data_IF_017182231628
#
_entry.id   IF_017182231628
#
_cell.length_a   1.000
_cell.length_b   1.000
_cell.length_c   1.000
_cell.angle_alpha   90.00
_cell.angle_beta   90.00
_cell.angle_gamma   90.00
#
_symmetry.space_group_name_H-M   'P 1'
#
loop_
_entity.id
_entity.type
_entity.pdbx_description
1 polymer ?
#
# COMPACT_ATOMS: atom_id res chain seq x y z
N UNK A 1 3.05 31.90 -14.09
CA UNK A 1 2.76 29.78 -13.63
C UNK A 1 1.55 29.49 -14.58
N UNK A 2 1.68 28.39 -15.22
CA UNK A 2 0.70 27.85 -15.43
C UNK A 2 -0.44 27.32 -14.13
N UNK A 3 -1.64 27.39 -14.54
CA UNK A 3 -2.39 27.24 -13.18
C UNK A 3 -2.96 25.76 -13.63
N UNK A 4 -2.30 24.74 -12.80
CA UNK A 4 -3.06 23.26 -12.71
C UNK A 4 -3.83 23.02 -11.84
N UNK A 5 -4.87 22.11 -12.46
CA UNK A 5 -6.18 21.56 -11.95
C UNK A 5 -5.82 20.53 -10.95
N UNK A 6 -6.55 20.11 -10.39
CA UNK A 6 -6.74 19.02 -9.65
C UNK A 6 -5.81 17.64 -10.27
N UNK A 7 -6.73 17.69 -11.44
CA UNK A 7 -5.92 16.01 -12.01
C UNK A 7 -4.79 16.44 -12.64
N UNK A 8 -4.23 17.69 -12.68
CA UNK A 8 -3.10 17.74 -13.46
C UNK A 8 -1.90 17.02 -12.80
N UNK A 9 -2.14 17.69 -10.79
CA UNK A 9 -1.80 17.35 -9.81
C UNK A 9 -1.21 15.76 -9.42
N UNK A 10 -2.89 15.39 -9.67
CA UNK A 10 -2.75 13.62 -9.75
C UNK A 10 -1.77 12.82 -10.95
N UNK A 11 -2.49 13.45 -12.28
CA UNK A 11 -1.15 12.47 -13.27
C UNK A 11 0.38 13.10 -13.09
N UNK A 12 0.67 13.72 -12.47
CA UNK A 12 2.10 14.34 -12.12
C UNK A 12 2.66 13.49 -11.14
N UNK A 13 1.84 13.07 -10.18
CA UNK A 13 1.96 12.12 -8.94
C UNK A 13 2.24 10.61 -9.45
N UNK A 14 0.96 10.30 -10.41
CA UNK A 14 1.23 8.74 -11.57
C UNK A 14 2.30 9.06 -11.89
N UNK A 15 2.78 9.81 -12.72
CA UNK A 15 4.34 9.95 -13.67
C UNK A 15 5.47 9.47 -12.23
N UNK A 16 5.47 10.40 -11.50
CA UNK A 16 6.27 10.66 -10.70
C UNK A 16 6.34 9.19 -9.99
N UNK A 17 5.35 8.34 -9.46
CA UNK A 17 5.15 6.75 -9.10
C UNK A 17 6.07 6.20 -9.95
N UNK A 18 5.57 6.11 -10.92
CA UNK A 18 5.77 5.18 -12.29
C UNK A 18 6.85 4.98 -12.74
N UNK A 19 7.63 6.22 -12.66
CA UNK A 19 9.45 6.44 -12.93
C UNK A 19 9.47 5.71 -11.84
N UNK A 20 9.09 6.26 -10.72
CA UNK A 20 10.25 6.05 -9.60
C UNK A 20 10.49 4.86 -8.92
N UNK A 21 9.50 4.05 -9.22
CA UNK A 21 9.10 2.82 -8.89
C UNK A 21 9.47 1.73 -10.36
N UNK A 22 9.77 2.22 -11.14
CA UNK A 22 10.76 1.60 -12.19
C UNK A 22 9.32 0.33 -13.21
N UNK A 23 8.30 0.95 -13.00
CA UNK A 23 7.21 -0.19 -13.23
C UNK A 23 6.90 -0.70 -14.67
N UNK A 24 7.53 0.05 -15.39
CA UNK A 24 7.43 -0.18 -16.87
C UNK A 24 8.09 -1.55 -17.33
N UNK A 25 9.69 -1.31 -16.91
CA UNK A 25 10.76 -2.26 -17.03
C UNK A 25 9.89 -3.33 -16.06
N UNK A 26 9.54 -3.50 -15.48
CA UNK A 26 9.02 -4.89 -14.82
C UNK A 26 7.78 -5.46 -15.25
N UNK A 27 7.53 -5.07 -16.29
CA UNK A 27 5.83 -5.57 -17.14
C UNK A 27 4.68 -4.88 -16.47
N UNK A 28 4.55 -4.02 -15.90
CA UNK A 28 3.63 -3.67 -15.51
C UNK A 28 2.87 -2.42 -16.40
N UNK A 29 1.38 -2.45 -16.26
CA UNK A 29 0.57 -1.81 -16.92
C UNK A 29 0.24 -0.45 -16.37
N UNK A 30 -0.24 0.74 -16.65
CA UNK A 30 -0.91 1.47 -16.58
C UNK A 30 -2.54 1.73 -17.08
N UNK A 31 -3.46 1.64 -15.99
CA UNK A 31 -5.24 1.59 -16.32
C UNK A 31 -5.75 3.36 -17.04
N UNK A 32 -6.18 3.46 -17.73
CA UNK A 32 -7.26 4.49 -17.71
C UNK A 32 -7.48 5.03 -17.04
N UNK A 33 -7.67 5.04 -15.37
CA UNK A 33 -8.29 5.43 -14.37
C UNK A 33 -6.74 5.43 -12.94
N UNK A 34 -5.68 5.67 -13.71
CA UNK A 34 -4.36 5.82 -12.85
C UNK A 34 -4.07 4.78 -12.13
N UNK A 35 -4.39 3.87 -12.33
CA UNK A 35 -4.15 2.49 -11.33
C UNK A 35 -2.81 1.98 -12.14
N UNK A 36 -1.86 0.62 -11.18
CA UNK A 36 -1.09 0.35 -11.95
C UNK A 36 -1.44 -1.19 -11.65
N UNK A 37 -1.27 -1.95 -12.57
CA UNK A 37 -1.32 -3.40 -12.52
C UNK A 37 -0.71 -4.29 -13.36
N UNK A 38 -0.31 -5.57 -12.74
CA UNK A 38 0.13 -6.71 -13.51
C UNK A 38 -0.10 -7.45 -13.70
N UNK A 39 -0.71 -8.68 -14.39
CA UNK A 39 -1.36 -10.13 -14.09
C UNK A 39 0.18 -11.32 -14.40
N UNK A 40 -0.32 -12.07 -13.61
CA UNK A 40 0.32 -13.29 -13.72
C UNK A 40 0.05 -14.31 -14.28
N UNK A 41 0.36 -15.21 -15.12
CA UNK A 41 0.18 -16.78 -15.81
C UNK A 41 -0.54 -17.20 -14.88
N UNK A 42 -0.27 -17.44 -13.67
CA UNK A 42 -1.16 -17.75 -12.58
C UNK A 42 -1.91 -17.65 -12.15
N UNK A 43 -2.95 -16.65 -12.48
CA UNK A 43 -4.26 -15.80 -12.06
C UNK A 43 -3.32 -14.73 -11.09
N UNK A 44 -2.68 -14.48 -10.60
CA UNK A 44 -2.55 -13.47 -9.48
C UNK A 44 -2.33 -12.26 -10.29
N UNK A 45 -2.80 -11.34 -9.95
CA UNK A 45 -2.80 -9.79 -10.03
C UNK A 45 -2.43 -8.84 -8.66
N UNK A 46 -0.86 -7.92 -9.39
CA UNK A 46 -0.36 -7.34 -8.48
C UNK A 46 -1.07 -5.93 -9.12
N UNK A 47 -1.59 -5.32 -7.83
CA UNK A 47 -2.33 -3.58 -8.09
C UNK A 47 -1.68 -2.81 -7.29
N UNK A 48 -1.30 -1.33 -7.50
CA UNK A 48 -1.30 -0.07 -6.90
C UNK A 48 -2.60 0.74 -7.15
N UNK A 49 -3.36 0.88 -6.21
CA UNK A 49 -4.17 1.25 -6.42
C UNK A 49 -4.58 2.64 -5.80
N UNK A 50 -5.15 3.61 -6.21
CA UNK A 50 -5.15 4.84 -6.03
C UNK A 50 -6.59 5.53 -6.04
N UNK A 51 -7.34 5.84 -4.86
CA UNK A 51 -8.23 6.17 -3.99
C UNK A 51 -8.10 7.81 -4.07
N UNK A 52 -9.13 8.69 -4.70
CA UNK A 52 -8.77 10.08 -4.80
C UNK A 52 -10.14 11.02 -4.10
N UNK A 53 -9.64 11.94 -3.32
CA UNK A 53 -11.07 12.66 -2.73
C UNK A 53 -11.78 13.35 -3.70
N UNK A 54 -13.32 12.88 -3.38
CA UNK A 54 -14.05 14.03 -4.22
C UNK A 54 -13.62 15.50 -4.05
N UNK A 55 -13.34 15.89 -3.12
CA UNK A 55 -13.27 17.07 -2.52
C UNK A 55 -12.02 17.95 -2.60
N UNK A 56 -11.17 17.23 -3.87
CA UNK A 56 -10.10 18.06 -4.10
C UNK A 56 -9.85 19.20 -5.06
N UNK A 57 -9.48 20.47 -4.90
CA UNK A 57 -9.75 21.95 -5.24
C UNK A 57 -8.23 22.56 -5.50
N UNK A 58 -8.01 23.36 -6.09
CA UNK A 58 -6.67 24.32 -6.27
C UNK A 58 -7.62 25.84 -6.33
N UNK A 59 -7.29 26.75 -5.68
CA UNK A 59 -7.50 28.00 -5.46
C UNK A 59 -6.55 28.79 -5.44
N UNK A 60 -6.43 29.64 -6.59
CA UNK A 60 -5.00 30.26 -6.97
C UNK A 60 -5.22 31.76 -6.29
N UNK A 61 -6.81 32.06 -6.15
CA UNK A 61 -7.22 33.17 -6.20
C UNK A 61 -6.64 33.75 -4.73
N UNK A 62 -6.34 32.45 -3.47
CA UNK A 62 -6.63 32.70 -2.47
C UNK A 62 -5.41 32.32 -2.29
N UNK A 63 -4.77 31.13 -2.95
CA UNK A 63 -3.25 30.93 -2.55
C UNK A 63 -3.71 30.01 -1.86
N UNK A 64 -4.95 28.69 -2.19
CA UNK A 64 -5.35 27.87 -1.03
C UNK A 64 -5.59 27.02 -2.16
N UNK A 65 -5.33 25.23 -1.70
CA UNK A 65 -6.09 24.10 -2.39
C UNK A 65 -5.78 23.00 -1.45
N UNK A 66 -6.39 21.89 -1.90
CA UNK A 66 -6.36 20.25 -1.49
C UNK A 66 -6.58 19.15 -2.43
N UNK A 67 -5.71 18.54 -2.93
CA UNK A 67 -5.66 17.17 -3.37
C UNK A 67 -5.04 16.15 -2.50
N UNK A 68 -5.76 15.25 -2.35
CA UNK A 68 -6.08 13.81 -1.33
C UNK A 68 -6.01 13.39 -2.76
N UNK A 69 -4.87 12.01 -2.06
CA UNK A 69 -4.52 10.61 -2.66
C UNK A 69 -4.19 9.78 -1.66
N UNK A 70 -5.33 8.67 -1.50
CA UNK A 70 -4.63 7.09 -0.98
C UNK A 70 -4.21 6.22 -1.61
N UNK A 71 -3.32 5.32 -1.32
CA UNK A 71 -2.89 4.31 -1.73
C UNK A 71 -2.53 2.72 -1.64
N UNK A 72 -2.99 2.13 -2.09
CA UNK A 72 -2.89 0.51 -1.58
C UNK A 72 -2.19 -0.13 -2.49
N UNK A 73 -1.37 -1.06 -2.22
CA UNK A 73 -0.06 -2.37 -3.03
C UNK A 73 -1.17 -3.42 -2.49
N UNK A 74 -2.02 -4.13 -3.67
CA UNK A 74 -2.51 -5.28 -3.20
C UNK A 74 -1.97 -6.49 -4.07
N UNK A 75 -1.90 -7.77 -3.72
CA UNK A 75 -2.06 -8.59 -4.40
C UNK A 75 -3.41 -9.26 -4.10
N UNK A 76 -3.75 -10.04 -5.48
CA UNK A 76 -5.23 -10.99 -5.29
C UNK A 76 -5.04 -11.59 -6.56
N UNK A 77 -6.12 -12.61 -5.92
CA UNK A 77 -6.16 -14.24 -7.33
C UNK A 77 -8.24 -14.50 -7.23
N UNK A 78 -8.69 -13.70 -8.58
CA UNK A 78 -9.59 -13.60 -8.95
C UNK A 78 -10.10 -12.46 -8.30
N UNK A 79 -11.16 -12.59 -7.02
CA UNK A 79 -11.69 -11.74 -6.47
C UNK A 79 -11.38 -11.88 -4.93
N UNK A 80 -10.49 -12.75 -4.88
CA UNK A 80 -9.15 -12.81 -2.92
C UNK A 80 -8.26 -11.95 -3.46
N UNK A 81 -8.50 -10.53 -2.24
CA UNK A 81 -7.55 -10.21 -1.50
C UNK A 81 -6.58 -11.20 -1.11
N UNK A 82 -5.46 -10.82 -1.29
CA UNK A 82 -4.10 -12.04 -0.38
C UNK A 82 -3.04 -11.32 0.17
N UNK A 83 -2.80 -10.07 -0.13
CA UNK A 83 -1.58 -9.23 0.50
C UNK A 83 -2.26 -7.92 0.24
N UNK A 84 -1.98 -7.21 1.53
CA UNK A 84 -1.83 -5.70 0.70
C UNK A 84 -0.92 -5.13 1.89
N UNK A 85 -0.34 -4.06 1.22
CA UNK A 85 0.61 -2.89 1.82
C UNK A 85 -0.19 -1.91 2.05
N UNK A 86 -0.03 -0.84 3.14
CA UNK A 86 -0.56 0.45 3.22
C UNK A 86 0.38 1.48 3.59
N UNK A 87 0.08 2.27 3.82
CA UNK A 87 0.68 4.05 4.00
C UNK A 87 -0.37 4.99 4.65
N UNK A 88 -0.81 4.93 5.57
CA UNK A 88 -1.46 5.46 6.01
C UNK A 88 -1.10 7.02 6.91
N UNK A 89 -1.53 7.86 7.18
CA UNK A 89 -1.61 9.34 7.84
C UNK A 89 -1.53 9.50 9.01
N UNK A 90 -1.00 9.68 10.18
CA UNK A 90 -0.92 9.53 11.79
C UNK A 90 -1.67 10.38 11.80
N UNK A 91 -2.08 11.12 11.72
CA UNK A 91 -3.57 12.17 11.59
C UNK A 91 -4.82 11.11 12.06
N UNK A 92 -4.79 10.30 11.34
CA UNK A 92 -6.39 9.16 10.84
C UNK A 92 -6.79 9.69 9.36
N UNK A 93 -7.38 9.08 8.90
CA UNK A 93 -7.89 8.90 7.29
C UNK A 93 -7.19 8.14 6.92
N UNK A 94 -7.33 7.99 5.60
CA UNK A 94 -6.94 6.85 4.34
C UNK A 94 -5.83 7.91 3.04
N UNK A 95 -5.91 9.41 3.42
CA UNK A 95 -5.70 10.45 2.37
C UNK A 95 -4.71 11.29 2.71
N UNK A 96 -3.61 11.09 1.77
CA UNK A 96 -2.34 12.13 2.00
C UNK A 96 -2.94 13.75 1.43
N UNK A 97 -2.30 14.52 1.55
CA UNK A 97 -2.19 15.89 1.17
C UNK A 97 -1.22 15.95 0.23
N UNK A 98 -1.47 15.81 -1.37
CA UNK A 98 -0.45 16.37 -2.08
C UNK A 98 0.31 16.92 -2.57
N UNK A 99 -0.22 18.51 -1.79
CA UNK A 99 0.30 19.85 -2.47
C UNK A 99 0.81 20.70 -1.30
N UNK A 100 1.77 20.91 -1.88
CA UNK A 100 2.93 21.64 -0.55
C UNK A 100 1.95 23.07 -0.55
N UNK A 101 2.90 23.98 0.32
CA UNK A 101 2.18 25.81 0.57
C UNK A 101 1.90 26.46 -0.82
N UNK A 102 3.32 26.22 -1.80
CA UNK A 102 3.19 26.51 -3.06
C UNK A 102 1.97 26.24 -4.51
N UNK A 103 1.43 25.05 -3.66
CA UNK A 103 0.10 24.35 -4.46
C UNK A 103 0.71 23.46 -6.14
N UNK A 104 1.98 22.95 -5.38
CA UNK A 104 3.22 21.90 -6.46
C UNK A 104 2.99 20.71 -5.84
N UNK A 105 2.84 19.69 -6.56
CA UNK A 105 3.11 18.26 -6.09
C UNK A 105 4.14 18.05 -5.19
N UNK A 106 4.10 17.59 -3.41
CA UNK A 106 4.49 17.30 -2.67
C UNK A 106 5.71 16.13 -2.91
N UNK A 107 6.69 16.12 -3.82
CA UNK A 107 7.55 14.72 -4.20
C UNK A 107 7.95 14.63 -2.73
N UNK A 108 8.85 15.30 -2.06
CA UNK A 108 9.27 14.78 -0.46
C UNK A 108 8.60 14.31 0.10
N UNK A 109 7.36 13.78 -0.33
CA UNK A 109 6.37 13.19 0.42
C UNK A 109 6.46 11.89 0.01
N UNK A 110 6.36 12.01 -1.65
CA UNK A 110 6.93 10.42 -2.06
C UNK A 110 7.92 10.10 -2.36
N UNK A 111 9.08 10.43 -2.08
CA UNK A 111 10.41 10.20 -2.12
C UNK A 111 10.82 9.51 -0.82
N UNK A 112 9.85 9.47 -0.02
CA UNK A 112 9.95 8.74 1.98
C UNK A 112 8.55 7.64 1.88
N UNK A 113 7.95 7.46 0.62
CA UNK A 113 6.89 6.62 -0.07
C UNK A 113 7.51 5.22 -0.53
N UNK A 114 8.04 5.87 -2.13
CA UNK A 114 9.19 5.45 -2.73
C UNK A 114 10.02 4.06 -2.62
N UNK A 115 11.01 4.51 -1.30
CA UNK A 115 11.76 3.15 -0.75
C UNK A 115 10.43 2.03 -0.21
N UNK A 116 9.59 2.56 0.49
CA UNK A 116 8.69 1.44 1.53
C UNK A 116 7.75 0.62 0.43
N UNK A 117 7.45 1.12 -0.42
CA UNK A 117 6.66 0.17 -1.44
C UNK A 117 7.60 -0.18 -1.87
N UNK A 118 9.00 -0.21 -2.76
CA UNK A 118 10.14 -1.03 -3.17
C UNK A 118 10.21 -2.17 -2.22
N UNK A 119 10.46 -1.64 -0.66
CA UNK A 119 10.76 -2.52 0.14
C UNK A 119 9.78 -3.55 0.56
N UNK A 120 8.68 -3.17 0.17
CA UNK A 120 7.56 -3.84 1.21
C UNK A 120 6.38 -4.29 0.52
N UNK A 121 6.59 -4.18 -1.07
CA UNK A 121 5.30 -4.55 -1.72
C UNK A 121 6.40 -4.94 -3.29
N UNK A 122 7.02 -4.17 -3.56
CA UNK A 122 7.94 -5.16 -5.53
C UNK A 122 8.62 -5.71 -4.89
N UNK A 123 9.46 -5.79 -3.71
CA UNK A 123 10.94 -7.08 -3.76
C UNK A 123 9.76 -8.05 -3.22
N UNK A 124 8.59 -7.87 -2.14
CA UNK A 124 7.82 -9.13 -1.87
C UNK A 124 7.29 -9.52 -3.01
N UNK A 125 6.82 -9.31 -3.77
CA UNK A 125 6.57 -9.78 -5.02
C UNK A 125 7.32 -10.59 -5.77
N UNK A 126 8.49 -9.91 -5.96
CA UNK A 126 9.90 -10.50 -6.31
C UNK A 126 10.63 -11.62 -5.68
N UNK A 127 10.66 -11.62 -4.66
CA UNK A 127 11.09 -12.93 -3.58
C UNK A 127 9.54 -13.86 -3.72
N UNK A 128 8.53 -13.66 -3.52
CA UNK A 128 7.49 -13.91 -3.88
C UNK A 128 7.33 -15.45 -5.10
N UNK A 129 7.58 -14.83 -6.35
CA UNK A 129 7.59 -14.96 -7.45
C UNK A 129 8.60 -16.44 -7.10
N UNK A 130 9.57 -16.26 -6.92
CA UNK A 130 10.57 -16.89 -6.93
C UNK A 130 10.62 -17.85 -5.95
N UNK A 131 10.62 -17.64 -4.43
CA UNK A 131 9.78 -18.76 -3.57
C UNK A 131 8.95 -18.38 -2.38
N UNK A 132 7.70 -18.54 -2.79
CA UNK A 132 6.57 -18.43 -2.04
C UNK A 132 6.44 -18.70 -0.63
N UNK A 133 7.18 -20.04 -0.34
CA UNK A 133 6.89 -20.64 0.75
C UNK A 133 8.08 -19.53 1.76
N UNK A 134 8.94 -19.33 0.90
CA UNK A 134 10.37 -18.40 1.63
C UNK A 134 9.72 -16.83 2.24
N UNK A 135 8.87 -16.38 0.65
CA UNK A 135 8.23 -15.27 1.19
C UNK A 135 7.59 -14.85 2.34
N UNK A 136 6.80 -16.07 2.60
CA UNK A 136 5.50 -16.31 3.64
C UNK A 136 6.31 -16.72 4.97
N UNK A 137 7.92 -16.49 4.87
CA UNK A 137 8.24 -16.84 6.31
C UNK A 137 8.71 -15.17 7.03
N UNK A 138 8.31 -15.32 8.13
CA UNK A 138 7.33 -14.47 9.01
C UNK A 138 7.43 -12.91 8.40
N UNK A 139 6.33 -12.68 7.82
CA UNK A 139 6.33 -11.27 7.46
C UNK A 139 6.17 -10.18 8.79
N UNK A 140 7.02 -10.53 9.30
CA UNK A 140 6.70 -9.42 10.71
C UNK A 140 7.34 -8.41 10.11
N UNK A 141 6.67 -7.64 9.27
CA UNK A 141 7.22 -5.82 9.25
C UNK A 141 7.15 -5.34 10.58
N UNK A 142 8.52 -4.70 10.59
CA UNK A 142 8.16 -3.90 11.83
C UNK A 142 6.77 -2.58 11.57
N UNK A 143 6.17 -2.24 12.64
CA UNK A 143 5.40 -1.39 12.43
C UNK A 143 6.22 0.16 12.80
N UNK A 144 6.57 1.18 11.76
CA UNK A 144 7.29 1.81 11.68
C UNK A 144 6.56 3.43 12.15
N UNK A 145 6.50 4.32 12.85
CA UNK A 145 5.57 5.64 13.16
C UNK A 145 6.87 6.45 12.48
N UNK A 146 6.55 6.96 11.18
CA UNK A 146 7.43 8.35 11.19
C UNK A 146 5.91 9.51 11.94
N UNK A 147 6.28 10.87 11.95
CA UNK A 147 6.16 11.98 12.74
C UNK A 147 4.51 11.83 11.77
N UNK A 148 4.55 11.72 10.57
CA UNK A 148 3.54 12.44 9.47
C UNK A 148 3.03 10.82 8.81
N UNK A 149 3.33 9.62 8.87
CA UNK A 149 2.65 8.64 8.31
C UNK A 149 3.00 7.05 9.74
N UNK A 150 2.26 6.25 9.36
CA UNK A 150 2.31 4.81 9.44
C UNK A 150 2.10 3.68 8.47
N UNK A 151 2.74 2.93 8.48
CA UNK A 151 2.62 1.75 7.33
C UNK A 151 2.65 0.64 7.53
N UNK A 152 1.86 -0.49 7.24
CA UNK A 152 1.74 -1.59 7.39
C UNK A 152 1.02 -2.80 6.29
N UNK A 153 1.05 -4.38 7.03
CA UNK A 153 0.93 -5.67 5.75
C UNK A 153 -0.02 -5.88 6.54
N UNK A 154 -0.51 -6.21 5.57
CA UNK A 154 -2.01 -7.71 5.83
C UNK A 154 -1.47 -8.21 4.81
N UNK A 155 -1.82 -9.76 5.43
CA UNK A 155 -1.24 -10.90 4.97
C UNK A 155 -2.81 -11.87 4.95
N UNK A 156 -3.15 -12.55 4.06
CA UNK A 156 -4.61 -12.92 4.53
C UNK A 156 -4.81 -14.58 4.70
N UNK A 157 -5.10 -15.49 5.43
CA UNK A 157 -4.77 -16.69 5.27
C UNK A 157 -4.98 -17.44 4.27
N UNK A 158 -5.81 -17.19 3.05
CA UNK A 158 -5.95 -17.58 2.03
C UNK A 158 -4.61 -17.48 1.25
N UNK A 159 -3.95 -16.08 1.12
CA UNK A 159 -2.20 -16.85 0.81
C UNK A 159 -1.52 -17.72 2.14
N UNK A 160 -1.40 -18.10 3.02
CA UNK A 160 -1.05 -18.57 3.74
C UNK A 160 -1.13 -20.15 3.46
N UNK A 161 -2.53 -20.39 3.19
CA UNK A 161 -3.12 -21.28 2.79
C UNK A 161 -2.89 -21.69 0.86
N UNK A 162 -2.56 -20.92 0.46
CA UNK A 162 -2.48 -21.84 -0.74
C UNK A 162 -0.89 -21.88 -1.20
N UNK A 163 -0.07 -20.78 -0.40
CA UNK A 163 1.61 -20.68 -0.99
C UNK A 163 2.30 -20.90 0.27
N UNK A 164 1.90 -21.29 1.34
CA UNK A 164 2.42 -21.73 2.78
C UNK A 164 2.48 -23.12 2.93
N UNK A 165 3.36 -23.03 3.83
CA UNK A 165 3.58 -24.99 4.43
C UNK A 165 2.34 -24.70 5.86
N UNK A 166 2.23 -25.89 6.08
CA UNK A 166 1.57 -26.49 7.15
C UNK A 166 1.98 -25.60 8.51
N UNK A 167 3.12 -26.04 8.51
CA UNK A 167 3.95 -25.09 10.17
C UNK A 167 3.71 -23.57 10.25
N UNK A 168 3.51 -23.09 8.69
CA UNK A 168 3.70 -21.46 8.23
C UNK A 168 1.85 -21.65 8.92
N UNK A 169 0.74 -21.98 8.22
CA UNK A 169 -0.32 -21.80 8.86
C UNK A 169 -0.80 -22.23 10.02
N UNK A 170 -0.02 -23.20 10.70
CA UNK A 170 -0.33 -23.07 12.28
C UNK A 170 -0.08 -21.92 12.88
N UNK A 171 1.31 -21.24 12.16
CA UNK A 171 1.97 -20.43 13.37
C UNK A 171 1.00 -19.01 12.90
N UNK A 172 0.94 -18.41 11.28
CA UNK A 172 -0.47 -17.23 11.41
C UNK A 172 -1.93 -17.61 12.11
N UNK A 173 -2.46 -19.11 12.24
CA UNK A 173 -3.35 -19.14 13.27
C UNK A 173 -2.96 -19.19 14.76
N UNK A 174 -1.98 -19.45 14.99
CA UNK A 174 -1.51 -18.90 16.24
C UNK A 174 -1.36 -17.43 17.06
N UNK A 175 -1.14 -16.76 15.92
CA UNK A 175 -1.03 -15.56 16.06
C UNK A 175 -1.84 -14.73 15.96
N UNK A 176 -2.92 -15.40 15.20
CA UNK A 176 -4.70 -14.77 14.76
C UNK A 176 -4.99 -14.75 16.23
N UNK A 177 -5.47 -15.95 17.41
CA UNK A 177 -5.31 -16.28 18.54
C UNK A 177 -4.90 -15.42 19.22
N UNK A 178 -3.67 -14.95 19.33
CA UNK A 178 -3.20 -14.08 20.16
C UNK A 178 -3.75 -12.59 20.13
N UNK A 179 -3.71 -12.56 18.38
CA UNK A 179 -4.22 -10.86 18.45
C UNK A 179 -5.53 -10.91 19.18
N UNK A 180 -6.50 -11.81 18.93
CA UNK A 180 -8.36 -12.29 18.92
C UNK A 180 -8.18 -11.97 20.34
N UNK A 181 -8.09 -11.03 21.30
CA UNK A 181 -8.07 -10.24 22.88
C UNK A 181 -9.14 -9.36 22.71
N UNK A 182 -10.14 -8.73 23.36
CA UNK A 182 -11.53 -8.46 23.53
C UNK A 182 -11.43 -6.95 22.99
N UNK A 183 -10.32 -6.01 23.17
CA UNK A 183 -9.72 -5.03 22.43
C UNK A 183 -10.21 -4.80 20.75
N UNK A 184 -9.73 -5.74 19.92
CA UNK A 184 -9.32 -5.69 18.59
C UNK A 184 -10.59 -6.69 18.13
N UNK A 185 -11.58 -6.08 17.85
CA UNK A 185 -13.13 -6.31 17.04
C UNK A 185 -12.95 -5.81 15.92
N UNK A 186 -11.91 -6.20 15.09
CA UNK A 186 -11.94 -5.68 13.59
C UNK A 186 -13.51 -6.04 13.06
N UNK A 187 -14.59 -5.56 13.37
CA UNK A 187 -15.54 -5.98 12.83
C UNK A 187 -16.23 -6.49 11.54
N UNK A 188 -14.88 -5.73 10.64
CA UNK A 188 -15.17 -6.07 9.05
C UNK A 188 -14.06 -6.76 8.36
N UNK A 189 -13.18 -7.34 8.81
CA UNK A 189 -12.03 -8.11 8.22
C UNK A 189 -11.72 -9.51 8.97
N UNK A 190 -12.61 -10.07 8.07
CA UNK A 190 -13.00 -11.60 7.87
C UNK A 190 -11.41 -12.44 6.90
N UNK A 191 -10.41 -13.03 8.22
CA UNK A 191 -9.59 -13.68 7.74
C UNK A 191 -8.40 -12.71 6.95
N UNK A 192 -8.17 -11.91 7.43
CA UNK A 192 -6.84 -10.70 7.90
C UNK A 192 -6.27 -10.74 8.38
N UNK A 193 -5.00 -11.18 8.58
CA UNK A 193 -4.22 -10.60 9.75
C UNK A 193 -3.15 -9.11 9.63
N UNK A 194 -3.52 -8.30 10.66
CA UNK A 194 -2.74 -7.19 10.37
C UNK A 194 -1.38 -7.36 10.87
N UNK A 195 -0.24 -7.42 10.76
CA UNK A 195 1.34 -7.66 11.13
C UNK A 195 1.60 -6.50 11.61
N UNK A 196 1.17 -5.90 12.90
CA UNK A 196 2.24 -4.98 13.54
C UNK A 196 3.52 -5.67 14.40
N UNK A 197 4.26 -5.72 14.26
CA UNK A 197 5.45 -5.28 14.89
C UNK A 197 5.36 -4.49 16.10
N UNK A 198 4.81 -4.66 16.55
CA UNK A 198 5.20 -3.82 18.41
C UNK A 198 6.63 -3.91 18.80
N UNK A 199 7.15 -3.20 18.83
CA UNK A 199 8.77 -2.87 19.22
C UNK A 199 8.96 -3.52 20.39
N UNK A 200 9.30 -5.64 20.35
CA UNK A 200 9.64 -5.94 21.75
C UNK A 200 10.51 -4.95 21.49
N UNK A 201 10.60 -3.95 22.66
CA UNK A 201 11.43 -3.44 23.70
C UNK A 201 12.40 -4.65 24.45
N UNK A 202 13.12 -5.47 24.38
CA UNK A 202 14.42 -5.50 25.37
C UNK A 202 15.15 -6.20 24.34
#
# INVERSE_FOLDING_TARGET
MEQKRPADIIQELLDYLWNGLGLEEKGWKRLKKGDFKKKMKNGLTYQIWFDRSRYNYIDYEIGHGNVEVGFSCIIKQGDDYLYSFRIEPTTGGSFFRMLTEDLRLNTGLLDTFLPLVKANYLDFIDRFEADPVEALQPVCAPFTEAEDYSWFIYVREQMVERYGTAEQMEGYRRQAELRGTPGHKAKNWMGSMLFHLSHAND
#
